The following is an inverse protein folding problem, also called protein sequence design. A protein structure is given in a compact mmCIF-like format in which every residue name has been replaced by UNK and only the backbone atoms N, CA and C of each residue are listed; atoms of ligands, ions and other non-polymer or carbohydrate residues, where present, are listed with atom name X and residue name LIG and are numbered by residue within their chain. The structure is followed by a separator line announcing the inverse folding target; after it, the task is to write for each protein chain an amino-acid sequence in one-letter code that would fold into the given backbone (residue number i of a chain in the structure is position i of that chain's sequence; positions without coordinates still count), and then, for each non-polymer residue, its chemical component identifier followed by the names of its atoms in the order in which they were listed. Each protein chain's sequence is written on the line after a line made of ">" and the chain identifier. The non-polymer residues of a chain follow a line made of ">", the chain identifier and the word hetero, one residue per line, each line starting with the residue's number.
data_IF_260967973816
#
_entry.id   IF_260967973816
#
_cell.length_a   1.000
_cell.length_b   1.000
_cell.length_c   1.000
_cell.angle_alpha   90.00
_cell.angle_beta   90.00
_cell.angle_gamma   90.00
#
_symmetry.space_group_name_H-M   'P 1'
#
loop_
_entity.id
_entity.type
_entity.pdbx_description
1 polymer ?
#
# COMPACT_ATOMS: atom_id res chain seq x y z
N UNK A 1 -24.78 -8.81 -8.58
CA UNK A 1 -23.97 -7.69 -9.22
C UNK A 1 -23.36 -6.72 -8.25
N UNK A 2 -24.63 -6.70 -6.55
CA UNK A 2 -23.96 -5.98 -5.54
C UNK A 2 -22.90 -6.59 -4.92
N UNK A 3 -22.87 -7.24 -4.62
CA UNK A 3 -22.01 -8.21 -3.64
C UNK A 3 -20.23 -8.10 -4.24
N UNK A 4 -20.07 -8.19 -5.49
CA UNK A 4 -18.72 -7.67 -5.86
C UNK A 4 -17.93 -6.39 -5.05
N UNK A 5 -19.20 -5.43 -5.69
CA UNK A 5 -19.18 -3.99 -5.61
C UNK A 5 -18.83 -3.95 -3.67
N UNK A 6 -19.59 -4.57 -3.26
CA UNK A 6 -19.75 -4.45 -1.79
C UNK A 6 -17.86 -5.32 -0.88
N UNK A 7 -17.20 -5.85 -1.62
CA UNK A 7 -16.14 -6.85 -1.64
C UNK A 7 -15.06 -5.73 -1.67
N UNK A 8 -15.15 -5.09 -3.05
CA UNK A 8 -14.11 -4.48 -3.52
C UNK A 8 -14.09 -3.19 -2.45
N UNK A 9 -15.15 -2.64 -1.60
CA UNK A 9 -15.15 -1.44 -0.88
C UNK A 9 -14.79 -1.56 0.26
N UNK A 10 -14.56 -3.09 0.79
CA UNK A 10 -14.08 -3.51 2.26
C UNK A 10 -12.73 -3.86 2.09
N UNK A 11 -12.00 -3.97 0.64
CA UNK A 11 -10.90 -4.18 0.50
C UNK A 11 -9.89 -3.15 0.59
N UNK A 12 -10.48 -2.00 -0.31
CA UNK A 12 -10.08 -0.37 -0.27
C UNK A 12 -10.01 0.08 0.66
N UNK A 13 -11.09 0.17 1.69
CA UNK A 13 -11.23 0.38 2.95
C UNK A 13 -9.55 -0.46 4.08
N UNK A 14 -9.48 -1.41 4.00
CA UNK A 14 -8.45 -2.07 4.37
C UNK A 14 -7.00 -1.65 4.24
N UNK A 15 -7.08 -1.06 2.49
CA UNK A 15 -5.82 -0.67 2.54
C UNK A 15 -5.60 1.05 3.03
N UNK A 16 -6.31 1.51 3.12
CA UNK A 16 -6.53 2.99 3.71
C UNK A 16 -6.22 2.72 5.20
N UNK A 17 -6.37 2.18 5.83
CA UNK A 17 -6.16 1.79 7.50
C UNK A 17 -4.52 1.00 7.44
N UNK A 18 -4.01 0.62 6.30
CA UNK A 18 -2.89 0.06 6.19
C UNK A 18 -2.01 1.04 5.46
N UNK A 19 -1.95 2.10 5.12
CA UNK A 19 -1.44 3.65 4.93
C UNK A 19 -1.39 4.36 5.90
N UNK A 20 -2.37 4.34 7.00
CA UNK A 20 -2.41 4.72 8.29
C UNK A 20 -1.35 4.31 8.97
N UNK A 21 -0.88 3.16 9.37
CA UNK A 21 -0.36 2.52 9.99
C UNK A 21 1.23 2.39 9.83
N UNK A 22 1.13 2.44 7.78
CA UNK A 22 2.94 2.99 6.89
C UNK A 22 2.76 4.28 7.56
N UNK A 23 2.59 5.20 7.86
CA UNK A 23 2.71 6.37 8.09
C UNK A 23 3.50 6.50 9.46
N UNK A 24 2.80 5.85 10.17
CA UNK A 24 3.02 5.48 12.06
C UNK A 24 4.28 4.71 12.16
N UNK A 25 4.60 3.77 11.01
CA UNK A 25 6.02 2.93 11.11
C UNK A 25 7.18 3.78 10.83
N UNK A 26 7.05 4.60 9.56
CA UNK A 26 8.35 4.83 8.66
C UNK A 26 8.78 6.37 9.73
N UNK A 27 7.36 6.81 11.05
CA UNK A 27 8.22 7.68 12.03
C UNK A 27 8.48 7.28 13.26
N UNK A 28 9.08 5.40 13.54
CA UNK A 28 9.00 5.25 14.35
C UNK A 28 10.70 5.20 14.20
N UNK A 29 11.50 5.24 15.55
CA UNK A 29 12.93 5.51 15.47
C UNK A 29 13.18 3.38 15.29
N UNK A 30 14.26 3.50 14.36
CA UNK A 30 14.42 2.21 13.98
C UNK A 30 14.69 0.92 14.31
N UNK A 31 14.21 0.17 14.87
CA UNK A 31 14.96 -1.14 15.39
C UNK A 31 14.14 -2.20 14.73
N UNK A 32 14.85 -2.45 13.09
CA UNK A 32 13.83 -3.55 12.38
C UNK A 32 15.07 -4.50 12.56
N UNK A 33 14.44 -5.85 13.14
CA UNK A 33 14.92 -7.42 13.12
C UNK A 33 14.90 -7.58 11.64
N UNK A 34 15.68 -7.63 10.52
CA UNK A 34 15.58 -8.42 9.39
C UNK A 34 15.53 -9.84 9.26
N UNK A 35 15.82 -10.92 10.64
CA UNK A 35 16.26 -12.09 10.28
C UNK A 35 15.07 -12.36 9.57
N UNK A 36 13.73 -12.36 9.89
CA UNK A 36 12.43 -12.59 8.89
C UNK A 36 11.94 -11.84 7.89
N UNK A 37 13.07 -11.86 6.94
CA UNK A 37 12.31 -10.74 5.71
C UNK A 37 11.25 -12.07 4.83
N UNK A 38 10.39 -11.43 4.56
CA UNK A 38 9.77 -12.20 3.38
C UNK A 38 10.18 -11.22 1.88
N UNK A 39 10.73 -12.22 1.30
CA UNK A 39 10.72 -12.03 -0.43
C UNK A 39 9.38 -11.68 -0.81
N UNK A 40 9.03 -10.94 -1.75
CA UNK A 40 7.97 -10.62 -2.70
C UNK A 40 7.96 -11.53 -3.25
N UNK A 41 6.66 -12.35 -3.61
CA UNK A 41 6.33 -13.05 -4.95
C UNK A 41 5.63 -12.84 -5.87
N UNK A 42 4.84 -13.10 -6.76
CA UNK A 42 3.81 -12.96 -7.70
C UNK A 42 3.04 -13.39 -7.28
N UNK A 43 1.10 -12.17 -6.94
CA UNK A 43 0.04 -12.51 -6.77
C UNK A 43 -0.22 -13.67 -7.43
N UNK A 44 -1.18 -14.47 -6.50
CA UNK A 44 -1.82 -15.73 -7.50
C UNK A 44 -3.46 -14.97 -7.99
N UNK A 45 -3.77 -15.49 -8.87
CA UNK A 45 -5.04 -15.26 -9.73
C UNK A 45 -6.03 -14.62 -9.00
N UNK A 46 -6.93 -13.88 -8.71
CA UNK A 46 -7.67 -13.11 -8.09
C UNK A 46 -7.30 -12.00 -6.69
N UNK A 47 -6.08 -12.36 -6.86
CA UNK A 47 -5.52 -11.40 -5.54
C UNK A 47 -5.17 -9.30 -6.70
N UNK A 48 -4.92 -8.87 -5.85
CA UNK A 48 -4.43 -7.78 -5.96
C UNK A 48 -2.75 -7.15 -5.37
N UNK A 49 -2.45 -6.06 -6.17
CA UNK A 49 -0.90 -5.47 -6.02
C UNK A 49 -1.28 -3.89 -5.46
N UNK A 50 -0.52 -3.81 -4.46
CA UNK A 50 -0.64 -2.61 -4.13
C UNK A 50 0.73 -2.10 -3.80
N UNK A 51 1.17 -1.28 -4.76
CA UNK A 51 2.52 -0.45 -4.01
C UNK A 51 2.38 0.92 -3.77
N UNK A 52 3.18 1.47 -2.84
CA UNK A 52 3.08 2.26 -1.85
C UNK A 52 4.55 3.18 -1.98
N UNK A 53 4.62 4.12 -2.74
CA UNK A 53 5.97 5.00 -2.48
C UNK A 53 5.82 6.23 -1.41
N UNK A 54 6.61 6.82 -1.15
CA UNK A 54 6.57 8.16 -0.09
C UNK A 54 7.84 8.83 0.39
N UNK A 55 7.88 10.27 -0.04
CA UNK A 55 8.99 10.70 0.04
C UNK A 55 8.59 12.12 0.80
N UNK A 56 9.88 12.12 1.92
CA UNK A 56 9.81 13.14 2.64
C UNK A 56 11.34 14.40 2.51
N UNK A 57 10.58 15.55 2.45
CA UNK A 57 11.48 16.84 2.40
C UNK A 57 11.46 17.31 4.10
N UNK A 58 12.89 16.89 4.46
CA UNK A 58 13.01 17.36 5.70
C UNK A 58 13.65 19.05 5.97
N UNK A 59 13.90 19.17 4.98
CA UNK A 59 14.38 20.70 5.10
C UNK A 59 13.03 21.80 5.10
N UNK A 60 11.62 21.32 4.18
CA UNK A 60 10.58 22.46 3.56
C UNK A 60 9.63 21.58 4.82
N UNK A 61 10.03 20.39 5.72
CA UNK A 61 8.59 19.86 6.68
C UNK A 61 7.98 19.10 5.71
N UNK A 62 8.01 18.99 4.85
CA UNK A 62 6.97 18.27 3.67
C UNK A 62 6.86 17.18 3.83
N UNK A 63 5.91 16.30 2.93
CA UNK A 63 5.60 15.00 2.51
C UNK A 63 4.83 14.55 1.40
N UNK A 64 4.89 13.61 0.88
CA UNK A 64 4.09 13.27 -0.03
C UNK A 64 3.88 11.58 -0.22
N UNK A 65 2.44 11.15 -0.71
CA UNK A 65 2.67 9.71 -0.92
C UNK A 65 1.90 9.35 -2.15
N UNK A 66 2.05 8.52 -2.57
CA UNK A 66 1.41 7.70 -3.88
C UNK A 66 1.23 6.34 -4.07
N UNK A 67 0.01 5.71 -4.25
CA UNK A 67 -0.38 4.54 -4.53
C UNK A 67 -0.84 4.08 -5.46
N UNK A 68 -0.26 2.97 -6.34
CA UNK A 68 -1.00 2.48 -7.22
C UNK A 68 -1.45 0.84 -7.13
N UNK A 69 -2.77 0.61 -7.48
CA UNK A 69 -3.64 -1.07 -7.35
C UNK A 69 -3.58 -1.27 -8.78
N UNK A 70 -2.54 -2.63 -8.33
CA UNK A 70 -3.16 -3.08 -9.84
C UNK A 70 -3.22 -5.14 -9.69
N UNK A 71 -3.98 -5.81 -11.19
CA UNK A 71 -4.16 -7.43 -10.54
C UNK A 71 -2.94 -8.04 -10.67
N UNK A 72 -2.85 -9.38 -10.54
CA UNK A 72 -2.18 -10.53 -10.10
C UNK A 72 -1.33 -10.80 -11.88
N UNK A 73 -2.05 -10.14 -12.71
CA UNK A 73 -1.33 -9.67 -13.95
C UNK A 73 -0.18 -8.64 -14.10
N UNK A 74 -0.04 -7.53 -13.37
CA UNK A 74 0.18 -6.07 -12.89
C UNK A 74 -0.62 -5.43 -14.28
N UNK A 75 -1.83 -5.63 -14.72
CA UNK A 75 -2.45 -4.49 -15.09
C UNK A 75 -3.13 -3.66 -13.65
N UNK A 76 -2.98 -1.79 -14.44
CA UNK A 76 -3.66 -1.29 -13.79
C UNK A 76 -5.11 -1.24 -13.44
N UNK A 77 -5.03 -0.85 -12.05
CA UNK A 77 -6.63 -0.47 -11.76
C UNK A 77 -7.00 0.64 -11.04
N UNK A 78 -5.93 1.44 -10.51
CA UNK A 78 -6.38 2.60 -10.03
C UNK A 78 -5.11 3.04 -9.57
N UNK A 79 -4.92 4.35 -8.95
CA UNK A 79 -3.96 4.91 -8.55
C UNK A 79 -4.53 6.34 -7.53
N UNK A 80 -4.13 6.70 -6.22
CA UNK A 80 -3.97 7.85 -5.46
C UNK A 80 -2.68 8.37 -5.00
N UNK A 81 -2.74 9.89 -5.05
CA UNK A 81 -1.84 10.57 -4.59
C UNK A 81 -2.41 11.72 -3.51
N UNK A 82 -1.59 12.27 -2.55
CA UNK A 82 -1.81 13.56 -1.86
C UNK A 82 -1.89 14.80 -2.46
#
# INVERSE_FOLDING_TARGET
>A
MELMAAQETLCLERIALTLATLFDWVNQPAEADYSNSVCWTRPEREWIKCNIDATMNKVQGASSFAVVIRDHTGAFIQAVSD
#
